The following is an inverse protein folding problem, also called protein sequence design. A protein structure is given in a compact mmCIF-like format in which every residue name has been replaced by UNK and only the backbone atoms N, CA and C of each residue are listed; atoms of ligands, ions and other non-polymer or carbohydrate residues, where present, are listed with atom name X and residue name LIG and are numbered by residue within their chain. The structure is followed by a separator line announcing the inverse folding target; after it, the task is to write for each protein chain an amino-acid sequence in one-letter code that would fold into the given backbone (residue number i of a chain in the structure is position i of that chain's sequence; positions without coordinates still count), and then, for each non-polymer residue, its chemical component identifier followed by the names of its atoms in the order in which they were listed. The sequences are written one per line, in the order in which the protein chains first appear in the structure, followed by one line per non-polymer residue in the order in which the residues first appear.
data_IF_345942128972
#
_entry.id   IF_345942128972
#
_cell.length_a   1.000
_cell.length_b   1.000
_cell.length_c   1.000
_cell.angle_alpha   90.00
_cell.angle_beta   90.00
_cell.angle_gamma   90.00
#
_symmetry.space_group_name_H-M   'P 1'
#
loop_
_entity.id
_entity.type
_entity.pdbx_description
1 polymer ?
#
# COMPACT_ATOMS: atom_id res chain seq x y z
N UNK A 1 38.89 -36.97 27.89
CA UNK A 1 39.08 -36.23 27.69
C UNK A 1 40.30 -35.62 27.10
N UNK A 2 40.94 -35.28 25.68
CA UNK A 2 41.77 -34.50 25.99
C UNK A 2 42.19 -33.02 25.69
N UNK A 3 42.83 -32.25 25.96
CA UNK A 3 42.28 -30.59 26.12
C UNK A 3 42.21 -30.14 24.66
N UNK A 4 42.68 -30.87 23.57
CA UNK A 4 42.69 -30.48 22.69
C UNK A 4 40.98 -31.42 22.22
N UNK A 5 40.63 -32.49 22.26
CA UNK A 5 39.20 -33.00 21.81
C UNK A 5 38.50 -31.92 22.71
N UNK A 6 38.44 -31.03 23.93
CA UNK A 6 37.67 -29.82 24.46
C UNK A 6 37.71 -28.68 23.44
N UNK A 7 38.67 -28.32 23.33
CA UNK A 7 38.68 -26.86 22.60
C UNK A 7 37.96 -27.00 21.36
N UNK A 8 38.23 -28.42 20.50
CA UNK A 8 37.88 -28.50 18.96
C UNK A 8 35.74 -28.72 19.11
N UNK A 9 35.28 -29.35 20.10
CA UNK A 9 34.27 -29.45 20.99
C UNK A 9 33.42 -28.02 21.22
N UNK A 10 34.30 -26.87 21.66
CA UNK A 10 33.66 -25.63 21.83
C UNK A 10 33.59 -25.23 20.13
N UNK A 11 34.34 -25.29 19.91
CA UNK A 11 34.88 -24.07 18.40
C UNK A 11 33.73 -24.27 17.68
N UNK A 12 33.32 -26.20 17.88
CA UNK A 12 32.06 -26.19 16.48
C UNK A 12 30.91 -26.34 17.54
N UNK A 13 30.19 -25.68 18.62
CA UNK A 13 29.71 -25.52 19.27
C UNK A 13 29.20 -24.17 19.16
N UNK A 14 30.46 -23.43 19.50
CA UNK A 14 30.44 -21.47 18.76
C UNK A 14 29.55 -21.32 17.66
N UNK A 15 30.35 -22.27 16.61
CA UNK A 15 29.90 -21.82 14.87
C UNK A 15 28.75 -22.29 14.39
N UNK A 16 28.11 -23.69 15.49
CA UNK A 16 26.42 -24.16 15.08
C UNK A 16 25.66 -22.50 16.16
N UNK A 17 25.72 -22.09 17.18
CA UNK A 17 25.49 -21.13 17.96
C UNK A 17 25.39 -19.84 16.38
N UNK A 18 26.30 -19.66 16.18
CA UNK A 18 26.44 -18.47 15.64
C UNK A 18 25.06 -18.45 13.90
N UNK A 19 25.55 -20.13 13.52
CA UNK A 19 24.92 -20.23 12.52
C UNK A 19 22.95 -20.29 12.56
N UNK A 20 22.82 -20.38 13.71
CA UNK A 20 21.38 -20.26 14.42
C UNK A 20 20.89 -18.99 14.42
N UNK A 21 21.64 -17.80 14.45
CA UNK A 21 21.26 -16.75 15.26
C UNK A 21 21.34 -15.98 13.33
N UNK A 22 21.54 -16.71 12.51
CA UNK A 22 21.78 -15.84 11.35
C UNK A 22 21.09 -15.69 10.26
N UNK A 23 19.65 -16.64 10.63
CA UNK A 23 18.37 -16.17 9.82
C UNK A 23 18.40 -15.29 9.96
N UNK A 24 17.67 -14.79 8.51
CA UNK A 24 17.13 -12.75 8.13
C UNK A 24 17.01 -13.22 8.88
N UNK A 25 16.32 -11.80 9.76
CA UNK A 25 14.68 -11.58 10.02
C UNK A 25 14.66 -10.94 8.99
N UNK A 26 13.78 -11.97 8.04
CA UNK A 26 13.21 -11.23 6.60
C UNK A 26 12.33 -9.79 7.66
N UNK A 27 12.79 -8.85 7.13
CA UNK A 27 12.10 -7.89 7.91
C UNK A 27 10.59 -7.67 7.98
N UNK A 28 10.07 -7.74 9.33
CA UNK A 28 8.84 -8.35 9.66
C UNK A 28 7.98 -7.22 8.61
N UNK A 29 6.86 -7.84 7.80
CA UNK A 29 5.93 -6.81 6.99
C UNK A 29 6.06 -5.69 7.87
N UNK A 30 6.05 -4.68 6.90
CA UNK A 30 6.07 -3.14 7.59
C UNK A 30 4.66 -3.20 8.42
N UNK A 31 4.43 -2.69 9.66
CA UNK A 31 3.50 -2.73 10.35
C UNK A 31 2.54 -1.79 9.67
N UNK A 32 1.31 -2.29 9.79
CA UNK A 32 -0.04 -1.17 9.59
C UNK A 32 0.10 0.01 9.32
N UNK A 33 0.27 0.83 8.27
CA UNK A 33 -0.04 2.66 8.64
C UNK A 33 -0.82 3.19 9.84
N UNK A 34 -0.34 4.00 10.57
CA UNK A 34 -1.16 4.23 11.95
C UNK A 34 -2.22 4.73 11.40
N UNK A 35 -2.50 5.10 9.57
CA UNK A 35 -3.59 6.24 9.55
C UNK A 35 -3.73 6.01 8.09
N UNK A 36 -4.58 5.99 7.14
CA UNK A 36 -4.59 6.21 5.98
C UNK A 36 -5.70 7.32 5.98
N UNK A 37 -6.02 8.59 5.07
CA UNK A 37 -7.19 9.37 4.45
C UNK A 37 -6.84 9.68 3.38
N UNK A 38 -8.27 10.66 2.59
CA UNK A 38 -8.01 10.99 1.52
C UNK A 38 -8.59 13.16 2.09
N UNK A 39 -7.93 13.47 1.61
CA UNK A 39 -7.76 15.19 1.77
C UNK A 39 -6.93 15.63 2.77
N UNK A 40 -7.16 16.98 3.01
CA UNK A 40 -6.53 16.98 4.65
C UNK A 40 -7.70 16.77 5.69
N UNK A 41 -7.39 16.52 6.81
CA UNK A 41 -8.20 15.72 7.83
C UNK A 41 -9.45 17.12 8.12
N UNK A 42 -9.18 18.21 7.92
CA UNK A 42 -10.41 18.85 7.59
C UNK A 42 -10.49 20.37 6.59
N UNK A 43 -11.21 20.82 5.76
CA UNK A 43 -13.07 20.08 5.42
C UNK A 43 -12.39 19.91 3.91
N UNK A 44 -11.34 20.01 3.05
CA UNK A 44 -11.34 19.54 1.87
C UNK A 44 -11.12 18.38 1.79
N UNK A 45 -11.91 17.25 1.18
CA UNK A 45 -11.65 15.99 0.48
C UNK A 45 -11.53 16.11 -0.99
N UNK A 46 -10.10 16.49 -1.62
CA UNK A 46 -10.41 16.66 -3.12
C UNK A 46 -10.18 15.26 -3.12
N UNK A 47 -11.65 14.79 -3.85
CA UNK A 47 -11.53 13.84 -4.59
C UNK A 47 -12.73 14.33 -6.03
N UNK A 48 -12.15 14.60 -6.99
CA UNK A 48 -12.77 14.93 -8.15
C UNK A 48 -12.60 14.06 -9.97
N UNK A 49 -14.03 14.04 -10.38
CA UNK A 49 -13.82 13.40 -11.78
C UNK A 49 -13.82 14.39 -12.50
N UNK A 50 -13.14 14.57 -13.59
CA UNK A 50 -13.40 15.74 -14.83
C UNK A 50 -14.04 14.68 -15.83
N UNK A 51 -14.37 15.08 -16.76
CA UNK A 51 -14.96 14.68 -17.98
C UNK A 51 -14.84 15.31 -19.08
N UNK A 52 -14.15 15.07 -20.57
CA UNK A 52 -13.86 15.48 -21.59
C UNK A 52 -12.93 17.07 -21.13
N UNK A 53 -12.12 16.29 -20.66
CA UNK A 53 -10.55 17.30 -20.47
C UNK A 53 -10.17 17.10 -21.72
N UNK A 54 -9.81 16.19 -22.72
CA UNK A 54 -9.05 16.29 -23.74
C UNK A 54 -9.81 15.95 -24.88
N UNK A 55 -10.17 14.29 -24.78
CA UNK A 55 -11.16 14.11 -25.84
C UNK A 55 -12.56 13.76 -25.34
N UNK A 56 -14.45 14.00 -26.29
CA UNK A 56 -15.49 13.27 -25.67
C UNK A 56 -15.12 12.29 -25.20
N UNK A 57 -15.73 12.17 -23.68
CA UNK A 57 -15.67 10.62 -22.96
C UNK A 57 -14.84 10.34 -22.43
N UNK A 58 -13.70 11.00 -22.32
CA UNK A 58 -12.74 10.82 -21.13
C UNK A 58 -12.62 11.19 -20.26
N UNK A 59 -11.84 10.48 -19.36
CA UNK A 59 -12.06 10.84 -17.38
C UNK A 59 -10.35 11.23 -16.95
N UNK A 60 -11.13 12.40 -15.87
CA UNK A 60 -9.23 12.89 -14.88
C UNK A 60 -10.01 12.08 -13.76
N UNK A 61 -9.69 11.51 -12.56
CA UNK A 61 -9.71 11.56 -11.39
C UNK A 61 -8.43 11.81 -11.02
N UNK A 62 -8.72 12.91 -9.81
CA UNK A 62 -7.91 13.48 -9.05
C UNK A 62 -8.55 13.37 -7.91
N UNK A 63 -7.15 12.72 -6.52
CA UNK A 63 -7.27 12.30 -5.55
C UNK A 63 -6.11 12.64 -4.63
N UNK A 64 -6.43 13.54 -3.18
CA UNK A 64 -5.64 13.60 -2.75
C UNK A 64 -5.45 12.87 -1.65
N UNK A 65 -4.23 12.13 -1.11
CA UNK A 65 -3.91 10.88 -0.04
C UNK A 65 -3.35 10.73 0.55
N UNK A 66 -3.42 10.01 2.14
CA UNK A 66 -2.05 9.96 2.80
C UNK A 66 -2.24 8.86 3.28
N UNK A 67 -0.85 8.05 3.81
CA UNK A 67 -0.67 6.97 4.43
C UNK A 67 0.44 7.55 5.49
N UNK A 68 0.14 7.73 6.76
CA UNK A 68 1.06 7.97 7.63
C UNK A 68 1.57 7.07 8.42
N UNK A 69 3.15 7.54 8.66
CA UNK A 69 3.72 6.40 9.25
C UNK A 69 4.40 7.09 10.71
N UNK A 70 4.36 6.97 11.79
CA UNK A 70 5.32 7.53 13.04
C UNK A 70 6.21 6.86 13.77
N UNK A 71 6.99 7.09 14.02
CA UNK A 71 7.96 8.02 13.64
C UNK A 71 8.79 8.48 12.14
N UNK A 72 9.15 6.91 11.74
CA UNK A 72 9.57 6.28 10.49
C UNK A 72 8.68 5.57 9.74
N UNK A 73 8.80 6.35 7.97
CA UNK A 73 8.57 4.67 7.15
C UNK A 73 8.90 4.08 6.64
N UNK A 74 8.68 2.80 6.46
CA UNK A 74 9.19 1.38 6.29
C UNK A 74 10.25 1.53 5.61
N UNK A 75 11.29 0.38 5.24
CA UNK A 75 12.46 0.69 4.36
C UNK A 75 12.42 0.45 3.03
N UNK A 76 11.34 0.07 2.85
CA UNK A 76 10.48 -0.20 1.44
C UNK A 76 9.82 0.86 0.48
N UNK A 77 9.58 1.16 -0.83
CA UNK A 77 9.01 2.14 -1.47
C UNK A 77 6.74 2.30 -1.02
N UNK A 78 6.24 3.20 -0.96
CA UNK A 78 5.07 3.26 -1.13
C UNK A 78 4.41 2.41 -2.53
N UNK A 79 5.23 2.20 -3.33
CA UNK A 79 4.76 1.41 -4.96
C UNK A 79 4.79 0.32 -4.23
N UNK A 80 5.67 -0.35 -3.47
CA UNK A 80 5.31 -1.82 -3.35
C UNK A 80 4.60 -2.26 -2.31
N UNK A 81 4.41 -1.17 -1.36
CA UNK A 81 3.40 -1.55 -0.44
C UNK A 81 1.91 -1.15 -0.58
N UNK A 82 1.58 -0.49 -1.16
CA UNK A 82 0.11 0.71 -1.44
C UNK A 82 -0.10 0.61 -3.02
N UNK A 83 -1.37 0.38 -3.55
CA UNK A 83 -2.26 0.48 -4.10
C UNK A 83 -3.56 1.22 -3.86
N UNK A 84 -3.40 2.46 -5.05
CA UNK A 84 -4.41 3.56 -4.87
C UNK A 84 -5.54 2.78 -6.01
N UNK A 85 -6.92 2.13 -6.32
CA UNK A 85 -8.00 1.99 -6.24
C UNK A 85 -9.31 2.84 -6.69
N UNK A 86 -9.88 2.97 -7.98
CA UNK A 86 -10.69 3.60 -8.19
C UNK A 86 -11.57 2.16 -8.71
N UNK A 87 -13.02 2.50 -7.42
CA UNK A 87 -13.82 1.10 -7.38
C UNK A 87 -15.12 2.04 -8.17
N UNK A 88 -16.04 0.99 -8.37
CA UNK A 88 -17.55 1.42 -8.50
C UNK A 88 -18.28 1.96 -7.70
N UNK A 89 -19.33 2.56 -7.54
CA UNK A 89 -20.05 3.42 -6.33
C UNK A 89 -20.52 1.93 -5.42
N UNK A 90 -20.62 0.78 -5.31
CA UNK A 90 -20.67 -0.12 -4.31
C UNK A 90 -19.45 -0.14 -3.83
N UNK A 91 -18.26 0.12 -4.19
CA UNK A 91 -17.07 -0.17 -3.64
C UNK A 91 -16.59 -1.61 -3.63
N UNK A 92 -17.29 -2.58 -4.53
CA UNK A 92 -16.97 -3.95 -4.44
C UNK A 92 -15.86 -3.86 -5.83
N UNK A 93 -16.13 -3.27 -6.47
CA UNK A 93 -15.63 -4.02 -7.98
C UNK A 93 -14.14 -3.01 -8.17
N UNK A 94 -13.48 -3.49 -8.61
CA UNK A 94 -11.65 -2.17 -8.93
C UNK A 94 -11.72 -2.22 -10.23
N UNK A 95 -12.03 -0.63 -10.74
CA UNK A 95 -12.02 -0.17 -12.37
C UNK A 95 -10.60 0.16 -12.27
N UNK A 96 -9.92 0.69 -11.58
CA UNK A 96 -8.75 1.35 -11.49
C UNK A 96 -7.64 0.80 -10.75
N UNK A 97 -6.65 0.47 -10.71
CA UNK A 97 -5.80 0.07 -9.77
C UNK A 97 -4.30 0.41 -9.94
N UNK A 98 -3.83 1.32 -9.46
CA UNK A 98 -2.26 1.87 -9.32
C UNK A 98 -1.37 1.81 -8.35
N UNK A 99 -0.41 1.17 -7.91
CA UNK A 99 0.74 1.34 -7.34
C UNK A 99 0.87 2.75 -6.75
N UNK A 100 0.65 2.95 -5.44
CA UNK A 100 1.12 4.11 -5.14
C UNK A 100 2.52 5.17 -4.99
N UNK A 101 2.80 6.40 -5.34
CA UNK A 101 3.90 6.73 -6.01
C UNK A 101 4.63 7.25 -4.57
N UNK A 102 4.04 7.30 -3.30
CA UNK A 102 4.80 8.13 -2.57
C UNK A 102 3.67 7.97 -1.34
N UNK A 103 4.47 7.97 -0.07
CA UNK A 103 3.53 7.63 1.29
C UNK A 103 2.99 9.07 1.94
N UNK A 104 3.11 10.31 1.34
CA UNK A 104 2.91 11.44 1.90
C UNK A 104 1.80 12.40 1.21
N UNK A 105 1.31 13.52 1.26
CA UNK A 105 0.37 14.19 0.34
C UNK A 105 0.97 14.42 -1.06
N UNK A 106 0.04 13.40 -2.06
CA UNK A 106 0.06 14.32 -2.99
C UNK A 106 -1.39 14.38 -3.85
N UNK A 107 -1.78 14.92 -4.77
CA UNK A 107 -2.34 15.10 -6.10
C UNK A 107 -2.30 13.58 -6.87
N UNK A 108 -2.97 13.01 -6.46
CA UNK A 108 -2.97 11.41 -7.75
C UNK A 108 -4.05 11.67 -8.38
N UNK A 109 -3.32 11.64 -9.81
CA UNK A 109 -4.16 12.50 -11.09
C UNK A 109 -4.24 11.13 -11.49
N UNK A 110 -5.37 10.30 -12.50
CA UNK A 110 -5.07 9.44 -13.32
C UNK A 110 -6.25 9.51 -14.56
N UNK A 111 -5.59 10.12 -15.75
CA UNK A 111 -6.24 10.08 -17.13
C UNK A 111 -6.53 8.97 -17.30
N UNK A 112 -7.72 8.86 -18.26
CA UNK A 112 -8.18 7.78 -18.87
C UNK A 112 -8.68 8.50 -20.15
N UNK A 113 -8.65 7.84 -21.73
CA UNK A 113 -9.36 8.35 -22.61
C UNK A 113 -10.55 7.69 -22.80
N UNK A 114 -10.88 7.83 -23.76
CA UNK A 114 -12.21 7.62 -23.81
C UNK A 114 -12.77 6.51 -24.12
N UNK A 115 -11.81 5.58 -25.22
CA UNK A 115 -11.91 4.39 -24.97
C UNK A 115 -11.33 3.39 -24.05
N UNK A 116 -10.91 4.00 -22.82
CA UNK A 116 -10.08 3.47 -21.69
C UNK A 116 -11.63 3.17 -21.02
N UNK A 117 -12.10 4.56 -20.86
CA UNK A 117 -13.16 4.40 -20.10
C UNK A 117 -14.09 3.78 -20.33
N UNK A 118 -14.68 3.41 -21.76
CA UNK A 118 -14.97 2.41 -21.98
C UNK A 118 -14.75 1.05 -21.88
N UNK A 119 -13.45 0.61 -21.80
CA UNK A 119 -13.34 -0.53 -21.87
C UNK A 119 -13.19 -0.97 -19.74
N UNK A 120 -13.02 0.15 -19.14
CA UNK A 120 -12.87 -0.19 -18.24
C UNK A 120 -14.14 0.10 -17.40
N UNK A 121 -15.85 0.50 -17.91
CA UNK A 121 -16.89 0.44 -17.65
C UNK A 121 -17.29 1.46 -16.70
N UNK A 122 -16.42 2.63 -17.34
CA UNK A 122 -16.21 4.02 -16.18
C UNK A 122 -18.07 4.54 -16.59
N UNK A 123 -18.97 5.47 -16.15
CA UNK A 123 -19.80 5.87 -16.71
C UNK A 123 -19.95 7.04 -16.18
N UNK A 124 -20.44 8.16 -17.27
CA UNK A 124 -20.42 9.16 -16.78
C UNK A 124 -21.23 10.12 -15.78
N UNK A 125 -21.20 10.89 -14.97
CA UNK A 125 -21.56 10.85 -14.05
C UNK A 125 -22.21 10.18 -12.80
N UNK A 126 -21.79 9.31 -12.95
CA UNK A 126 -21.50 8.01 -11.49
C UNK A 126 -20.74 8.36 -10.27
N UNK A 127 -21.10 8.00 -9.50
CA UNK A 127 -20.14 7.76 -8.29
C UNK A 127 -19.36 6.82 -8.21
N UNK A 128 -18.28 7.08 -7.48
CA UNK A 128 -16.59 6.27 -7.56
C UNK A 128 -16.31 6.02 -5.88
N UNK A 129 -15.83 5.39 -5.44
CA UNK A 129 -15.11 4.58 -4.42
C UNK A 129 -13.55 5.04 -5.06
N UNK A 130 -12.71 5.91 -4.34
CA UNK A 130 -11.34 5.66 -4.13
C UNK A 130 -11.06 4.96 -2.97
N UNK A 131 -9.80 3.98 -2.70
CA UNK A 131 -9.35 3.90 -1.81
C UNK A 131 -7.94 3.23 -1.72
N UNK A 132 -7.08 3.41 -0.92
CA UNK A 132 -5.81 2.90 -0.83
C UNK A 132 -5.85 1.30 -0.07
N UNK A 133 -5.26 0.37 -0.60
CA UNK A 133 -5.30 -0.91 -0.38
C UNK A 133 -4.22 -1.12 0.41
N UNK A 134 -3.62 -1.79 1.03
CA UNK A 134 -2.59 -2.48 1.22
C UNK A 134 -2.08 -3.54 0.02
N UNK A 135 -0.92 -3.83 -0.48
CA UNK A 135 -0.50 -5.12 -1.29
C UNK A 135 -0.57 -6.21 -0.34
N UNK A 136 -0.88 -7.37 -0.64
CA UNK A 136 -1.15 -9.01 -0.30
C UNK A 136 0.37 -9.45 -0.19
N UNK A 137 0.85 -9.11 -0.68
CA UNK A 137 2.55 -9.52 -0.69
C UNK A 137 3.28 -9.06 0.51
N UNK A 138 3.06 -7.85 0.96
CA UNK A 138 3.12 -6.92 2.28
C UNK A 138 2.57 -6.84 3.43
N UNK A 139 0.74 -7.05 3.61
CA UNK A 139 0.03 -7.01 4.13
C UNK A 139 -0.58 -8.33 4.31
N UNK A 140 -1.03 -8.88 5.38
CA UNK A 140 -2.01 -9.82 5.68
C UNK A 140 -3.28 -9.13 5.35
N UNK A 141 -4.28 -9.68 4.35
CA UNK A 141 -5.73 -9.68 4.29
C UNK A 141 -6.35 -9.29 5.69
N UNK A 142 -7.07 -8.07 5.67
CA UNK A 142 -7.15 -7.60 7.04
C UNK A 142 -8.94 -8.20 6.96
N UNK A 143 -9.82 -8.69 8.05
CA UNK A 143 -11.06 -9.31 7.64
C UNK A 143 -11.82 -7.73 8.13
N UNK A 144 -12.64 -8.02 7.09
CA UNK A 144 -13.75 -6.47 7.40
C UNK A 144 -14.62 -6.02 8.53
N UNK A 145 -14.13 -4.95 9.22
CA UNK A 145 -14.74 -4.85 10.26
C UNK A 145 -13.76 -5.40 11.84
N UNK A 146 -12.46 -5.50 11.22
CA UNK A 146 -11.49 -5.63 12.68
C UNK A 146 -10.76 -4.33 12.71
N UNK A 147 -11.16 -3.69 13.64
CA UNK A 147 -10.55 -2.57 14.22
C UNK A 147 -9.18 -2.82 14.32
N UNK A 148 -7.94 -1.82 14.08
CA UNK A 148 -6.51 -1.62 13.88
C UNK A 148 -6.20 -1.36 15.57
N UNK A 149 -5.84 -2.33 16.46
CA UNK A 149 -5.61 -1.21 17.76
C UNK A 149 -3.85 -0.48 17.67
N UNK A 150 -4.31 0.71 17.69
CA UNK A 150 -3.25 1.68 17.65
C UNK A 150 -2.37 1.49 18.79
N UNK A 151 -1.16 1.19 18.91
CA UNK A 151 -0.30 0.93 19.86
C UNK A 151 0.71 2.21 20.06
#
# INVERSE_FOLDING_TARGET
MSKKLRAILIGVVVIIYSLTFATPVFAAPPNNPDEIWFGTKAPLKYSKVFENVNETGDMLFLAESWVKYNPTSPPGSATDYFIFEVRNAAGTTVLISRPLQSFGERPISIYQTAAQVTALGLVSGSAYVMRITGNPLWFAPLVEGTDMVSY
#
